data_IF_495197522266
#
_entry.id   IF_495197522266
#
_cell.length_a   1.000
_cell.length_b   1.000
_cell.length_c   1.000
_cell.angle_alpha   90.00
_cell.angle_beta   90.00
_cell.angle_gamma   90.00
#
_symmetry.space_group_name_H-M   'P 1'
#
loop_
_entity.id
_entity.type
_entity.pdbx_description
1 polymer ?
#
# COMPACT_ATOMS: atom_id res chain seq x y z
N UNK A 1 -22.64 -28.79 -20.64
CA UNK A 1 -23.02 -27.19 -21.43
C UNK A 1 -22.35 -25.86 -20.32
N UNK A 2 -21.12 -25.26 -20.42
CA UNK A 2 -20.60 -24.19 -19.69
C UNK A 2 -19.94 -23.40 -20.76
N UNK A 3 -20.20 -22.23 -20.96
CA UNK A 3 -19.85 -21.42 -22.34
C UNK A 3 -19.51 -20.33 -21.50
N UNK A 4 -18.14 -19.99 -22.04
CA UNK A 4 -17.80 -18.66 -20.92
C UNK A 4 -16.21 -18.23 -21.14
N UNK A 5 -15.90 -19.14 -21.34
CA UNK A 5 -14.16 -19.09 -22.06
C UNK A 5 -13.70 -17.79 -22.70
N UNK A 6 -14.43 -17.22 -23.78
CA UNK A 6 -14.10 -16.70 -24.56
C UNK A 6 -14.16 -14.78 -23.93
N UNK A 7 -14.42 -14.72 -22.76
CA UNK A 7 -14.52 -13.37 -22.68
C UNK A 7 -13.45 -13.21 -21.86
N UNK A 8 -12.09 -13.59 -21.19
CA UNK A 8 -11.05 -13.17 -20.67
C UNK A 8 -9.86 -13.43 -21.68
N UNK A 9 -10.06 -12.87 -22.64
CA UNK A 9 -8.96 -12.74 -23.80
C UNK A 9 -9.25 -11.24 -24.35
N UNK A 10 -10.29 -10.42 -23.77
CA UNK A 10 -10.00 -9.21 -24.15
C UNK A 10 -9.53 -8.71 -23.46
N UNK A 11 -8.85 -8.73 -22.20
CA UNK A 11 -7.69 -8.01 -21.41
C UNK A 11 -6.36 -8.67 -21.25
N UNK A 12 -5.28 -8.30 -22.35
CA UNK A 12 -3.71 -8.53 -21.78
C UNK A 12 -3.94 -7.99 -20.53
N UNK A 13 -4.68 -6.88 -20.46
CA UNK A 13 -4.09 -6.32 -19.06
C UNK A 13 -4.50 -6.09 -17.80
N UNK A 14 -6.04 -7.53 -17.50
CA UNK A 14 -6.13 -8.11 -16.57
C UNK A 14 -5.06 -9.32 -16.64
N UNK A 15 -4.77 -9.62 -17.48
CA UNK A 15 -3.05 -10.92 -17.18
C UNK A 15 -2.34 -10.23 -16.44
N UNK A 16 -2.12 -8.81 -17.07
CA UNK A 16 -0.76 -8.28 -16.43
C UNK A 16 -1.02 -7.39 -15.34
N UNK A 17 -2.44 -7.31 -14.67
CA UNK A 17 -2.94 -6.65 -13.28
C UNK A 17 -2.48 -7.97 -12.34
N UNK A 18 -2.85 -8.82 -12.69
CA UNK A 18 -2.69 -10.43 -11.94
C UNK A 18 -1.47 -10.89 -11.81
N UNK A 19 -0.62 -10.73 -12.73
CA UNK A 19 0.69 -10.38 -12.44
C UNK A 19 1.62 -9.56 -11.50
N UNK A 20 1.34 -8.41 -11.97
CA UNK A 20 1.50 -7.40 -10.80
C UNK A 20 1.20 -8.10 -9.32
N UNK A 21 -0.12 -8.11 -9.33
CA UNK A 21 -0.69 -8.22 -7.90
C UNK A 21 0.44 -9.70 -7.44
N UNK A 22 0.63 -10.79 -8.05
CA UNK A 22 1.69 -11.51 -7.98
C UNK A 22 2.74 -11.69 -7.19
N UNK A 23 3.41 -10.68 -7.93
CA UNK A 23 4.60 -9.92 -7.12
C UNK A 23 4.44 -9.15 -6.67
N UNK A 24 4.17 -8.27 -5.98
CA UNK A 24 3.25 -7.66 -4.91
C UNK A 24 3.18 -8.68 -4.21
N UNK A 25 2.36 -9.94 -3.63
CA UNK A 25 2.77 -10.61 -2.87
C UNK A 25 3.73 -11.65 -2.61
N UNK A 26 4.91 -11.98 -3.49
CA UNK A 26 6.29 -12.64 -3.29
C UNK A 26 6.77 -11.32 -2.66
N UNK A 27 6.47 -9.93 -2.46
CA UNK A 27 7.43 -8.75 -2.03
C UNK A 27 6.85 -8.69 -0.76
N UNK A 28 5.73 -8.67 -0.70
CA UNK A 28 5.59 -8.72 1.30
C UNK A 28 5.80 -9.98 1.74
N UNK A 29 5.80 -11.70 1.60
CA UNK A 29 5.92 -12.49 1.84
C UNK A 29 8.05 -11.96 2.63
N UNK A 30 8.60 -11.47 1.67
CA UNK A 30 9.67 -11.10 1.98
C UNK A 30 9.78 -10.19 2.72
N UNK A 31 9.14 -10.29 4.29
CA UNK A 31 8.43 -9.79 5.46
C UNK A 31 9.82 -8.41 5.93
N UNK A 32 10.64 -8.99 5.85
CA UNK A 32 12.00 -7.57 6.19
C UNK A 32 12.00 -6.35 5.58
N UNK A 33 11.59 -6.63 3.95
CA UNK A 33 11.76 -5.16 3.39
C UNK A 33 10.66 -4.34 3.80
N UNK A 34 9.47 -5.01 3.79
CA UNK A 34 8.02 -4.66 3.92
C UNK A 34 8.31 -3.54 5.63
N UNK A 35 9.25 -4.15 6.55
CA UNK A 35 9.46 -3.90 8.20
C UNK A 35 10.01 -2.71 7.98
N UNK A 36 11.10 -2.75 7.16
CA UNK A 36 12.16 -1.71 7.02
C UNK A 36 11.72 -0.44 6.23
N UNK A 37 10.70 -0.55 5.39
CA UNK A 37 9.32 0.36 4.76
C UNK A 37 8.62 1.01 6.06
N UNK A 38 7.91 0.57 6.58
CA UNK A 38 6.95 1.14 7.93
C UNK A 38 7.98 1.33 8.96
N UNK A 39 9.41 0.84 9.04
CA UNK A 39 10.23 1.69 10.46
C UNK A 39 10.88 2.86 9.72
N UNK A 40 10.53 3.44 8.35
CA UNK A 40 10.87 4.57 8.17
C UNK A 40 9.79 5.33 8.70
N UNK A 41 8.20 4.86 8.02
CA UNK A 41 6.98 5.61 8.13
C UNK A 41 6.55 5.81 9.54
N UNK A 42 7.21 5.53 10.82
CA UNK A 42 7.01 5.73 11.77
C UNK A 42 8.47 7.07 12.67
N UNK A 43 9.16 7.75 11.81
CA UNK A 43 9.62 8.74 12.03
C UNK A 43 9.76 9.55 11.33
N UNK A 44 8.12 10.10 10.31
CA UNK A 44 7.91 11.26 9.95
C UNK A 44 6.48 11.62 10.62
N UNK A 45 6.77 12.94 10.66
CA UNK A 45 5.47 13.60 11.04
C UNK A 45 4.46 13.55 9.64
N UNK A 46 3.31 12.47 9.70
CA UNK A 46 2.42 12.75 9.03
C UNK A 46 2.57 11.83 7.68
N UNK A 47 1.65 12.16 6.41
CA UNK A 47 1.81 11.30 5.53
C UNK A 47 3.12 10.92 4.33
N UNK A 48 3.65 9.45 4.41
CA UNK A 48 4.63 9.44 3.58
C UNK A 48 4.09 8.66 1.97
N UNK A 49 4.70 8.76 1.09
CA UNK A 49 4.12 8.22 0.17
C UNK A 49 5.52 7.56 -0.84
N UNK A 50 5.56 6.10 -0.75
CA UNK A 50 6.92 5.70 -1.59
C UNK A 50 6.27 5.20 -2.83
N UNK A 51 7.03 5.83 -4.02
CA UNK A 51 6.44 5.51 -5.13
C UNK A 51 7.53 4.63 -6.04
N UNK A 52 7.16 3.33 -7.01
CA UNK A 52 8.18 2.86 -7.21
C UNK A 52 9.29 3.20 -7.39
N UNK A 53 10.20 1.93 -7.67
CA UNK A 53 11.89 1.86 -7.40
C UNK A 53 12.57 2.97 -5.92
N UNK A 54 12.25 3.58 -5.01
CA UNK A 54 12.59 3.83 -4.22
C UNK A 54 12.93 2.84 -2.91
N UNK A 55 12.12 1.49 -3.29
CA UNK A 55 12.80 0.13 -2.59
C UNK A 55 12.33 -0.92 -3.46
N UNK A 56 13.53 -2.06 -3.11
CA UNK A 56 13.27 -3.30 -4.15
C UNK A 56 11.53 -3.96 -4.42
N UNK A 57 11.19 -4.29 -3.24
CA UNK A 57 9.92 -4.05 -3.01
C UNK A 57 8.63 -3.22 -4.15
N UNK A 58 8.94 -2.24 -4.42
CA UNK A 58 8.18 -1.75 -5.39
C UNK A 58 8.84 -1.58 -6.85
N UNK A 59 9.98 -1.64 -6.97
CA UNK A 59 10.57 -1.78 -8.15
C UNK A 59 9.81 -2.96 -9.46
N UNK A 60 9.49 -3.89 -8.64
CA UNK A 60 9.44 -4.99 -9.72
C UNK A 60 7.50 -4.83 -10.07
N UNK A 61 6.79 -4.32 -9.08
CA UNK A 61 5.53 -4.94 -8.83
C UNK A 61 4.65 -3.73 -9.61
N UNK A 62 5.41 -2.61 -10.01
CA UNK A 62 4.98 -1.08 -10.25
C UNK A 62 3.60 -0.58 -9.77
N UNK A 63 3.82 -0.76 -8.22
CA UNK A 63 2.68 -0.26 -7.28
C UNK A 63 3.95 1.06 -6.70
N UNK A 64 2.85 1.51 -5.25
CA UNK A 64 3.36 2.55 -4.65
C UNK A 64 2.02 2.74 -3.44
N UNK A 65 2.71 2.91 -2.45
CA UNK A 65 2.53 2.60 -1.25
C UNK A 65 2.03 4.01 -0.11
N UNK A 66 1.37 4.12 -0.06
CA UNK A 66 0.75 5.52 1.10
C UNK A 66 0.83 5.49 2.11
N UNK A 67 1.51 5.32 3.02
CA UNK A 67 1.37 5.22 4.85
C UNK A 67 1.30 6.60 5.60
N UNK A 68 0.65 6.24 6.58
CA UNK A 68 0.33 7.05 7.56
C UNK A 68 0.58 6.42 9.35
N UNK A 69 1.95 7.15 9.95
CA UNK A 69 1.73 6.58 11.25
C UNK A 69 0.17 6.92 12.24
N UNK A 70 -0.20 6.23 13.30
CA UNK A 70 -1.01 6.50 14.27
C UNK A 70 -0.92 6.66 15.80
N UNK A 71 -1.27 7.37 16.60
CA UNK A 71 -0.67 7.70 17.70
C UNK A 71 -1.28 7.34 18.31
N UNK A 72 -1.56 6.92 20.23
CA UNK A 72 -2.00 6.94 21.22
C UNK A 72 -2.93 7.63 21.52
N UNK A 73 -3.49 8.30 23.10
CA UNK A 73 -3.71 9.47 23.66
C UNK A 73 -2.69 9.35 24.53
N UNK A 74 -1.27 9.03 24.52
CA UNK A 74 -0.04 9.72 24.74
C UNK A 74 0.53 10.25 24.17
N UNK A 75 0.56 10.72 22.81
CA UNK A 75 0.95 10.58 21.78
C UNK A 75 2.42 10.00 21.00
N UNK A 76 2.04 8.68 21.38
CA UNK A 76 3.30 7.47 21.06
C UNK A 76 2.62 7.23 19.25
N UNK A 77 3.52 6.57 18.71
CA UNK A 77 3.47 5.82 17.94
C UNK A 77 3.13 4.78 17.75
N UNK A 78 2.00 4.12 17.69
CA UNK A 78 1.57 2.52 18.43
C UNK A 78 1.34 1.96 16.79
N UNK A 79 1.30 2.53 15.60
CA UNK A 79 1.25 1.84 14.23
C UNK A 79 1.82 2.77 13.39
N UNK A 80 0.86 1.78 12.15
CA UNK A 80 1.38 2.25 10.31
C UNK A 80 -0.15 2.50 10.04
N UNK A 81 -0.86 2.83 9.33
CA UNK A 81 -1.66 2.47 8.42
C UNK A 81 -1.22 2.56 6.73
N UNK A 82 -1.60 1.60 6.07
CA UNK A 82 -1.04 1.70 4.43
C UNK A 82 -1.88 1.54 3.14
N UNK A 83 -1.92 2.41 2.80
CA UNK A 83 -2.97 1.37 1.41
C UNK A 83 -1.51 1.47 0.20
N UNK A 84 -1.78 0.44 -0.52
CA UNK A 84 -0.91 -0.32 -1.43
C UNK A 84 -1.99 -0.26 -2.70
N UNK A 85 -1.48 0.29 -3.89
CA UNK A 85 -2.00 0.45 -5.36
C UNK A 85 -0.94 0.66 -6.41
N UNK A 86 -1.66 1.04 -7.57
CA UNK A 86 -0.61 1.05 -8.58
C UNK A 86 -0.06 2.42 -8.51
N UNK A 87 1.41 2.82 -9.60
CA UNK A 87 2.02 3.90 -9.68
C UNK A 87 1.41 5.68 -9.87
N UNK A 88 -0.06 5.12 -10.21
CA UNK A 88 -0.93 6.34 -10.99
C UNK A 88 -2.29 6.05 -10.21
N UNK A 89 -2.05 6.56 -9.17
CA UNK A 89 -3.19 7.02 -7.77
C UNK A 89 -3.95 8.21 -8.17
N UNK A 90 -5.36 8.13 -7.80
CA UNK A 90 -5.89 9.73 -7.39
C UNK A 90 -5.25 10.16 -6.05
N UNK A 91 -3.82 10.35 -5.95
CA UNK A 91 -2.93 11.02 -4.79
C UNK A 91 -3.91 11.72 -3.94
N UNK A 92 -4.51 12.91 -5.16
CA UNK A 92 -5.63 14.04 -4.07
C UNK A 92 -6.34 13.35 -3.13
N UNK A 93 -6.92 12.30 -3.49
CA UNK A 93 -8.37 11.19 -2.96
C UNK A 93 -7.98 10.38 -1.41
N UNK A 94 -6.77 9.60 -2.01
CA UNK A 94 -5.75 8.91 -0.78
C UNK A 94 -5.47 9.26 -0.19
N UNK A 95 -4.32 10.26 -0.19
CA UNK A 95 -3.85 11.02 0.73
C UNK A 95 -4.90 11.59 2.41
N UNK A 96 -5.88 12.31 1.68
CA UNK A 96 -6.71 12.86 3.10
C UNK A 96 -7.40 11.63 3.57
N UNK A 97 -7.79 10.55 2.73
CA UNK A 97 -8.53 9.19 3.05
C UNK A 97 -7.75 8.50 4.50
N UNK A 98 -6.46 8.28 4.06
CA UNK A 98 -5.40 7.90 4.66
C UNK A 98 -5.13 8.16 6.26
N UNK A 99 -4.48 9.34 5.83
CA UNK A 99 -4.18 10.51 6.69
C UNK A 99 -5.60 10.33 7.84
N UNK A 100 -7.07 10.83 7.47
CA UNK A 100 -8.06 11.10 8.15
C UNK A 100 -8.25 9.65 9.07
N UNK A 101 -8.25 8.34 8.67
CA UNK A 101 -8.51 6.94 8.62
C UNK A 101 -7.63 6.63 10.27
N UNK A 102 -5.91 6.76 9.61
CA UNK A 102 -5.19 6.64 10.66
C UNK A 102 -5.32 7.63 12.03
N UNK A 103 -5.74 8.96 11.91
CA UNK A 103 -5.97 9.47 13.07
C UNK A 103 -7.56 8.87 13.71
N UNK A 104 -8.19 9.00 13.37
CA UNK A 104 -9.64 7.87 13.65
C UNK A 104 -9.16 6.49 14.50
N UNK A 105 -8.34 5.95 14.06
CA UNK A 105 -7.57 4.77 15.01
C UNK A 105 -6.75 5.15 15.97
N UNK A 106 -6.14 6.17 16.01
CA UNK A 106 -5.31 6.63 16.98
C UNK A 106 -6.04 7.17 18.20
N UNK A 107 -7.15 7.43 17.94
CA UNK A 107 -8.34 7.46 19.29
C UNK A 107 -9.28 6.42 19.57
N UNK A 108 -8.81 5.39 18.94
CA UNK A 108 -9.58 4.03 19.22
C UNK A 108 -8.66 3.17 19.58
N UNK A 109 -7.73 3.75 20.32
CA UNK A 109 -6.49 2.69 20.90
C UNK A 109 -6.07 3.52 22.00
N UNK A 110 -6.52 2.69 23.18
CA UNK A 110 -6.22 2.89 24.79
C UNK A 110 -4.81 4.00 24.56
#
# INVERSE_FOLDING_TARGET
IVCGRAHLLEDVKAMEDLERVRHLFEDLDAKKDLIQLLGLAERAEGVRIFIGSENKLFSLSGSALIVSPFEDSEQRIVGVLGVIGPTRLNYARIIPMVDYTARLLGRLVP
#
